data_IF_307321276988
#
_entry.id   IF_307321276988
#
_cell.length_a   1.000
_cell.length_b   1.000
_cell.length_c   1.000
_cell.angle_alpha   90.00
_cell.angle_beta   90.00
_cell.angle_gamma   90.00
#
_symmetry.space_group_name_H-M   'P 1'
#
loop_
_entity.id
_entity.type
_entity.pdbx_description
1 polymer ?
#
# COMPACT_ATOMS: atom_id res chain seq x y z
N UNK A 1 -40.28 10.13 18.32
CA UNK A 1 -39.18 10.15 17.54
C UNK A 1 -38.78 9.28 16.79
N UNK A 2 -38.93 9.86 15.25
CA UNK A 2 -38.79 9.59 13.84
C UNK A 2 -37.49 8.43 13.41
N UNK A 3 -37.91 7.17 13.76
CA UNK A 3 -36.80 6.51 13.25
C UNK A 3 -36.17 7.17 11.52
N UNK A 4 -35.00 7.89 11.65
CA UNK A 4 -34.65 8.25 9.99
C UNK A 4 -34.36 6.78 9.51
N UNK A 5 -34.98 6.25 8.28
CA UNK A 5 -34.79 5.19 7.78
C UNK A 5 -32.94 5.01 7.27
N UNK A 6 -32.60 4.35 8.16
CA UNK A 6 -30.84 4.22 7.51
C UNK A 6 -31.41 3.96 6.31
N UNK A 7 -31.48 4.21 5.35
CA UNK A 7 -30.77 4.38 3.60
C UNK A 7 -29.69 3.19 3.91
N UNK A 8 -30.14 1.81 2.95
CA UNK A 8 -29.13 1.04 2.75
C UNK A 8 -27.97 1.01 1.54
N UNK A 9 -27.10 1.73 1.83
CA UNK A 9 -25.69 1.84 1.23
C UNK A 9 -25.74 0.09 0.32
N UNK A 10 -25.85 0.67 -0.95
CA UNK A 10 -25.40 -0.42 -1.77
C UNK A 10 -24.70 -0.26 -2.87
N UNK A 11 -23.22 -1.07 -2.78
CA UNK A 11 -22.08 -0.45 -4.01
C UNK A 11 -22.15 -1.55 -4.75
N UNK A 12 -21.81 -1.77 -6.58
CA UNK A 12 -21.84 -2.06 -6.88
C UNK A 12 -20.66 -2.69 -7.21
N UNK A 13 -19.82 -4.12 -7.82
CA UNK A 13 -19.01 -4.18 -8.70
C UNK A 13 -19.34 -3.96 -9.86
N UNK A 14 -18.16 -3.07 -10.98
CA UNK A 14 -18.06 -2.87 -12.09
C UNK A 14 -16.70 -3.65 -12.94
N UNK A 15 -16.47 -3.80 -13.92
CA UNK A 15 -15.61 -4.73 -14.17
C UNK A 15 -15.25 -4.59 -15.69
N UNK A 16 -14.21 -4.03 -16.37
CA UNK A 16 -14.33 -3.63 -17.56
C UNK A 16 -13.65 -4.87 -18.04
N UNK A 17 -14.15 -5.96 -18.98
CA UNK A 17 -14.69 -7.36 -19.24
C UNK A 17 -13.51 -8.06 -19.03
N UNK A 18 -13.70 -9.59 -18.05
CA UNK A 18 -13.31 -10.59 -18.63
C UNK A 18 -12.10 -11.28 -17.65
N UNK A 19 -11.56 -10.53 -16.65
CA UNK A 19 -10.45 -11.06 -16.31
C UNK A 19 -10.34 -11.17 -14.78
N UNK A 20 -11.42 -11.03 -13.80
CA UNK A 20 -11.37 -11.57 -12.16
C UNK A 20 -10.53 -12.78 -11.76
N UNK A 21 -10.89 -13.30 -12.62
CA UNK A 21 -10.02 -15.17 -12.54
C UNK A 21 -8.54 -14.98 -12.96
N UNK A 22 -8.16 -14.52 -14.15
CA UNK A 22 -6.84 -14.07 -14.27
C UNK A 22 -5.99 -13.48 -13.65
N UNK A 23 -6.66 -12.45 -13.00
CA UNK A 23 -6.05 -11.12 -12.32
C UNK A 23 -5.60 -12.25 -10.85
N UNK A 24 -6.55 -12.77 -10.16
CA UNK A 24 -5.73 -13.60 -9.10
C UNK A 24 -5.05 -14.53 -9.48
N UNK A 25 -4.66 -15.17 -10.34
CA UNK A 25 -3.33 -16.37 -10.75
C UNK A 25 -1.99 -14.97 -11.29
N UNK A 26 -2.55 -13.81 -11.43
CA UNK A 26 -0.93 -12.91 -11.67
C UNK A 26 0.04 -13.37 -10.33
N UNK A 27 -0.30 -13.58 -9.37
CA UNK A 27 0.71 -13.73 -7.91
C UNK A 27 1.32 -15.23 -8.26
N UNK A 28 2.49 -15.33 -8.20
CA UNK A 28 3.67 -16.63 -7.93
C UNK A 28 3.33 -16.83 -6.67
N UNK A 29 3.57 -15.95 -5.48
CA UNK A 29 3.84 -16.03 -4.30
C UNK A 29 2.87 -15.26 -3.51
N UNK A 30 2.79 -15.83 -2.47
CA UNK A 30 2.29 -15.22 -1.26
C UNK A 30 2.85 -13.55 -0.30
N UNK A 31 4.17 -13.52 -1.06
CA UNK A 31 4.76 -12.76 -0.45
C UNK A 31 4.61 -11.27 -1.79
N UNK A 32 4.09 -11.68 -2.69
CA UNK A 32 4.13 -10.69 -4.09
C UNK A 32 2.68 -9.93 -3.84
N UNK A 33 1.58 -11.10 -3.28
CA UNK A 33 0.15 -10.67 -3.04
C UNK A 33 0.01 -9.84 -1.83
N UNK A 34 0.80 -10.09 -0.43
CA UNK A 34 0.71 -9.44 0.43
C UNK A 34 1.25 -8.08 0.23
N UNK A 35 2.48 -7.87 -0.35
CA UNK A 35 3.27 -6.39 -0.37
C UNK A 35 2.10 -5.91 -1.37
N UNK A 36 1.41 -5.83 -2.25
CA UNK A 36 0.28 -5.49 -3.04
C UNK A 36 -1.17 -4.78 -1.58
N UNK A 37 -0.99 -5.43 -1.20
CA UNK A 37 -2.02 -5.28 0.47
C UNK A 37 -1.17 -3.73 0.92
N UNK A 38 0.06 -4.07 1.90
CA UNK A 38 1.01 -3.19 2.62
C UNK A 38 1.35 -1.67 1.61
N UNK A 39 1.64 -1.92 0.20
CA UNK A 39 2.01 -1.21 -0.73
C UNK A 39 0.86 0.29 -1.01
N UNK A 40 -0.69 -0.54 -0.45
CA UNK A 40 -2.07 0.28 -0.31
C UNK A 40 -2.23 1.55 0.97
N UNK A 41 -1.79 0.00 1.99
CA UNK A 41 -1.56 0.78 3.22
C UNK A 41 -0.81 2.20 3.37
N UNK A 42 0.78 1.56 2.87
CA UNK A 42 1.69 3.09 2.90
C UNK A 42 1.37 4.01 1.78
N UNK A 43 0.84 3.67 1.09
CA UNK A 43 0.35 4.72 0.12
C UNK A 43 -0.87 5.82 0.70
N UNK A 44 -1.86 5.42 1.87
CA UNK A 44 -2.78 6.27 2.30
C UNK A 44 -2.19 7.07 3.37
N UNK A 45 -0.62 7.52 3.47
CA UNK A 45 -0.09 8.09 4.25
C UNK A 45 -0.38 9.88 4.23
N UNK A 46 -0.63 10.68 4.76
CA UNK A 46 -0.57 11.79 4.82
C UNK A 46 0.81 12.49 5.03
N UNK A 47 1.29 13.99 4.15
CA UNK A 47 2.29 13.92 4.42
C UNK A 47 2.79 14.48 5.50
N UNK A 48 3.89 14.42 6.42
CA UNK A 48 3.94 15.15 7.84
C UNK A 48 3.66 14.33 9.16
N UNK A 49 2.58 13.28 8.43
CA UNK A 49 1.95 12.30 10.02
C UNK A 49 2.42 11.49 9.56
N UNK A 50 2.52 10.48 10.89
CA UNK A 50 2.99 9.16 11.21
C UNK A 50 1.60 8.15 10.82
N UNK A 51 1.67 7.32 9.90
CA UNK A 51 1.12 6.43 9.74
C UNK A 51 1.08 4.89 10.38
N UNK A 52 0.15 4.16 11.58
CA UNK A 52 0.20 3.22 12.09
C UNK A 52 -0.30 1.96 11.17
N UNK A 53 0.89 0.94 10.75
CA UNK A 53 0.13 -0.19 10.18
C UNK A 53 0.18 -1.79 10.76
N UNK A 54 -0.73 -1.79 11.49
CA UNK A 54 -0.91 -2.97 12.22
C UNK A 54 -1.26 -4.45 11.24
N UNK A 55 -0.06 -5.50 11.69
CA UNK A 55 -0.48 -6.56 10.50
C UNK A 55 -0.96 -7.57 11.31
N UNK A 56 -1.67 -8.69 11.61
CA UNK A 56 -2.52 -9.44 12.01
C UNK A 56 -2.46 -10.94 11.31
N UNK A 57 -2.09 -11.87 11.74
CA UNK A 57 -1.77 -13.07 11.06
C UNK A 57 -2.27 -14.67 12.22
N UNK A 58 -2.64 -15.56 11.43
CA UNK A 58 -3.21 -16.96 11.74
C UNK A 58 -2.77 -17.71 10.77
N UNK A 59 -3.44 -18.96 11.03
CA UNK A 59 -3.34 -19.93 10.30
C UNK A 59 -4.64 -19.57 9.10
N UNK A 60 -6.11 -19.31 9.59
CA UNK A 60 -7.14 -19.07 8.94
C UNK A 60 -7.38 -17.40 8.42
N UNK A 61 -6.64 -15.97 8.76
CA UNK A 61 -6.86 -14.93 8.35
C UNK A 61 -5.78 -14.26 8.56
N UNK A 62 -5.81 -13.25 7.88
CA UNK A 62 -4.72 -12.11 7.56
C UNK A 62 -5.28 -10.50 8.01
N UNK A 63 -4.95 -10.07 8.66
CA UNK A 63 -5.84 -8.49 9.03
C UNK A 63 -4.83 -7.46 8.25
N UNK A 64 -4.81 -6.52 7.57
CA UNK A 64 -4.10 -5.48 7.76
C UNK A 64 -4.59 -3.97 7.82
N UNK A 65 -4.31 -3.39 8.94
CA UNK A 65 -5.02 -2.32 9.51
C UNK A 65 -3.78 -1.31 9.82
N UNK A 66 -4.42 -0.11 8.78
CA UNK A 66 -3.50 1.51 8.66
C UNK A 66 -4.51 2.54 8.99
N UNK A 67 -3.93 3.25 10.24
CA UNK A 67 -4.59 4.65 11.31
C UNK A 67 -3.67 5.54 10.80
N UNK A 68 -4.16 6.53 10.77
CA UNK A 68 -3.54 8.14 10.50
C UNK A 68 -3.06 8.41 9.70
N UNK A 69 -3.67 7.69 8.18
CA UNK A 69 -3.55 7.94 6.62
C UNK A 69 -4.96 8.86 6.40
N UNK A 70 -5.06 8.69 5.11
CA UNK A 70 -6.21 9.26 4.25
C UNK A 70 -7.20 8.88 4.80
N UNK A 71 -7.69 7.56 5.13
CA UNK A 71 -8.77 6.32 5.02
C UNK A 71 -9.29 6.62 3.64
N UNK A 72 -10.53 5.88 3.08
CA UNK A 72 -11.64 5.79 2.39
C UNK A 72 -12.56 6.30 2.99
N UNK A 73 -13.32 7.25 2.03
CA UNK A 73 -14.91 7.77 1.78
C UNK A 73 -15.75 6.52 1.39
N UNK A 74 -17.35 6.82 1.14
CA UNK A 74 -18.12 6.19 0.26
C UNK A 74 -17.80 5.87 -0.88
N UNK A 75 -17.33 6.71 -1.42
CA UNK A 75 -17.03 6.89 -3.21
C UNK A 75 -15.70 6.74 -3.85
N UNK A 76 -14.80 6.40 -2.42
CA UNK A 76 -13.20 6.04 -2.63
C UNK A 76 -13.92 4.64 -2.33
N UNK A 77 -14.96 3.58 -1.66
CA UNK A 77 -14.87 2.29 -1.55
C UNK A 77 -15.51 1.72 -2.71
N UNK A 78 -16.69 2.43 -3.41
CA UNK A 78 -17.17 2.54 -4.30
C UNK A 78 -16.42 2.29 -5.24
N UNK A 79 -15.25 3.29 -5.88
CA UNK A 79 -13.91 3.00 -6.74
C UNK A 79 -13.07 1.73 -6.52
N UNK A 80 -12.87 1.24 -5.30
CA UNK A 80 -12.35 0.04 -4.78
C UNK A 80 -12.83 -1.05 -5.47
N UNK A 81 -14.46 -1.47 -5.43
CA UNK A 81 -15.13 -1.96 -6.30
C UNK A 81 -14.90 -2.03 -7.31
N UNK A 82 -14.82 -0.73 -8.30
CA UNK A 82 -14.19 -0.94 -9.41
C UNK A 82 -12.88 -1.56 -10.29
N UNK A 83 -13.27 -2.19 -11.00
CA UNK A 83 -11.68 -2.81 -11.47
C UNK A 83 -11.49 -2.49 -12.91
N UNK A 84 -9.84 -2.11 -12.47
CA UNK A 84 -9.46 -1.50 -13.44
C UNK A 84 -9.35 -0.20 -13.89
N UNK A 85 -10.06 0.62 -12.75
CA UNK A 85 -10.50 1.93 -13.35
C UNK A 85 -9.13 2.69 -12.63
N UNK A 86 -8.63 3.53 -14.00
CA UNK A 86 -7.47 4.08 -13.30
C UNK A 86 -7.87 5.93 -12.60
N UNK A 87 -7.33 5.57 -11.57
CA UNK A 87 -7.63 6.88 -10.85
C UNK A 87 -7.13 8.06 -10.41
N UNK A 88 -6.59 9.14 -10.28
CA UNK A 88 -5.72 10.06 -10.28
C UNK A 88 -5.35 9.77 -8.77
N UNK A 89 -3.46 10.37 -9.33
CA UNK A 89 -2.79 9.65 -8.22
C UNK A 89 -2.17 10.38 -7.55
N UNK A 90 -2.23 10.46 -6.23
CA UNK A 90 -1.38 11.51 -4.86
C UNK A 90 -0.21 10.94 -5.04
N UNK A 91 0.89 12.19 -4.01
CA UNK A 91 1.85 12.02 -3.87
C UNK A 91 2.68 10.62 -3.49
N UNK A 92 1.78 9.90 -2.94
CA UNK A 92 2.80 8.64 -2.24
C UNK A 92 2.02 7.74 -3.12
N UNK A 93 1.07 7.77 -4.23
CA UNK A 93 0.50 6.38 -5.04
C UNK A 93 1.24 5.25 -5.37
N UNK A 94 1.82 3.86 -4.64
CA UNK A 94 2.74 2.97 -5.12
C UNK A 94 1.93 2.31 -6.44
N UNK A 95 0.45 2.45 -6.22
CA UNK A 95 -0.42 1.47 -7.38
C UNK A 95 -0.44 2.39 -9.07
N UNK A 96 -0.49 1.82 -9.83
CA UNK A 96 -0.90 1.91 -10.94
C UNK A 96 -1.98 1.82 -11.86
N UNK A 97 -2.54 0.53 -11.32
CA UNK A 97 -3.73 -0.42 -11.91
C UNK A 97 -4.72 -0.56 -10.84
N UNK A 98 -5.36 -0.07 -10.05
CA UNK A 98 -6.69 0.46 -9.24
C UNK A 98 -6.87 -1.67 -9.06
N UNK A 99 -6.36 -2.59 -9.88
CA UNK A 99 -6.21 -4.23 -9.31
C UNK A 99 -5.75 -4.67 -8.31
N UNK A 100 -4.77 -4.42 -8.13
CA UNK A 100 -3.55 -4.94 -7.09
C UNK A 100 -4.21 -5.58 -6.23
N UNK A 101 -4.63 -4.80 -4.97
CA UNK A 101 -5.20 -5.07 -3.94
C UNK A 101 -6.44 -5.80 -3.94
N UNK A 102 -7.25 -5.66 -5.17
CA UNK A 102 -8.47 -7.28 -4.48
C UNK A 102 -7.83 -8.12 -5.39
N UNK A 103 -6.94 -8.26 -6.31
CA UNK A 103 -6.28 -9.65 -6.68
C UNK A 103 -5.37 -10.41 -5.54
N UNK A 104 -5.12 -9.41 -5.78
CA UNK A 104 -3.79 -10.01 -4.21
C UNK A 104 -4.85 -10.74 -2.65
N UNK A 105 -5.85 -10.12 -2.49
CA UNK A 105 -6.91 -10.38 -1.46
C UNK A 105 -7.79 -11.96 -2.03
N UNK A 106 -8.25 -12.21 -3.22
CA UNK A 106 -8.71 -12.92 -3.79
C UNK A 106 -7.25 -14.37 -4.44
N UNK A 107 -6.52 -14.13 -4.36
CA UNK A 107 -4.83 -14.67 -4.34
C UNK A 107 -5.07 -15.15 -2.67
N UNK A 108 -4.72 -14.68 -1.73
CA UNK A 108 -4.12 -14.97 -0.23
C UNK A 108 -5.52 -16.07 0.09
N UNK A 109 -6.94 -15.85 -0.07
CA UNK A 109 -7.97 -16.19 0.75
C UNK A 109 -9.52 -16.56 0.03
N UNK A 110 -10.50 -16.63 0.46
CA UNK A 110 -11.47 -16.98 -0.12
C UNK A 110 -12.52 -16.22 0.63
N UNK A 111 -12.73 -14.71 1.44
CA UNK A 111 -13.74 -14.09 1.88
C UNK A 111 -12.51 -12.61 2.01
N UNK A 112 -13.36 -11.76 1.96
CA UNK A 112 -12.81 -10.32 2.90
C UNK A 112 -13.99 -9.75 3.27
N UNK A 113 -13.24 -8.96 4.08
CA UNK A 113 -14.27 -7.79 5.18
C UNK A 113 -13.60 -6.52 4.27
N UNK A 114 -13.84 -5.13 4.44
CA UNK A 114 -12.98 -4.06 4.06
C UNK A 114 -13.79 -2.86 5.11
N UNK A 115 -13.33 -2.54 5.99
CA UNK A 115 -13.66 -1.35 6.77
C UNK A 115 -12.65 -0.30 6.64
N UNK A 116 -13.58 0.94 6.35
CA UNK A 116 -12.87 2.14 6.35
C UNK A 116 -13.38 3.66 6.88
N UNK A 117 -13.12 4.46 6.84
CA UNK A 117 -13.43 5.63 7.78
C UNK A 117 -12.47 6.75 7.26
N UNK A 118 -12.94 8.07 6.87
CA UNK A 118 -11.67 8.74 6.08
C UNK A 118 -11.56 9.73 7.33
N UNK A 119 -10.26 10.42 7.00
CA UNK A 119 -9.81 11.20 8.01
C UNK A 119 -10.43 12.58 8.50
N UNK A 120 -10.97 12.80 9.10
CA UNK A 120 -11.65 13.91 10.01
C UNK A 120 -12.99 13.71 10.06
N UNK A 121 -13.62 12.39 9.76
CA UNK A 121 -14.71 12.01 10.03
C UNK A 121 -15.16 10.81 10.76
N UNK A 122 -15.93 10.87 11.73
CA UNK A 122 -16.46 10.10 12.57
C UNK A 122 -17.19 8.77 11.94
N UNK A 123 -17.63 8.61 10.88
CA UNK A 123 -18.25 7.54 10.31
C UNK A 123 -17.08 6.65 9.44
N UNK A 124 -18.19 5.42 9.91
CA UNK A 124 -16.78 3.89 8.78
C UNK A 124 -17.90 3.41 8.48
N UNK A 125 -17.40 2.75 7.18
CA UNK A 125 -18.10 1.85 6.35
C UNK A 125 -17.56 0.50 6.06
N UNK A 126 -18.78 -0.30 6.86
CA UNK A 126 -18.12 -2.11 6.94
C UNK A 126 -18.53 -2.64 5.38
N UNK A 127 -17.78 -3.06 4.32
CA UNK A 127 -18.53 -4.00 3.47
C UNK A 127 -17.51 -5.41 3.49
N UNK A 128 -18.19 -6.81 2.86
CA UNK A 128 -17.52 -7.70 3.58
C UNK A 128 -18.39 -8.43 2.19
N UNK A 129 -17.54 -9.42 1.66
CA UNK A 129 -17.28 -10.69 0.48
C UNK A 129 -17.28 -11.79 0.83
N UNK A 130 -18.35 -12.77 1.49
CA UNK A 130 -18.03 -14.28 1.67
C UNK A 130 -17.64 -15.60 0.45
N UNK A 131 -17.51 -14.83 -0.19
CA UNK A 131 -17.31 -15.59 -1.75
C UNK A 131 -16.12 -14.99 -2.76
N UNK A 132 -15.01 -15.03 -2.39
CA UNK A 132 -14.10 -14.13 -3.59
C UNK A 132 -14.30 -14.72 -4.65
N UNK A 133 -14.40 -15.99 -4.78
CA UNK A 133 -14.20 -16.53 -6.23
C UNK A 133 -14.73 -17.01 -6.82
N UNK A 134 -16.24 -16.04 -6.51
CA UNK A 134 -17.94 -16.05 -7.11
C UNK A 134 -17.33 -14.79 -8.49
N UNK A 135 -17.31 -15.41 -10.01
CA UNK A 135 -16.69 -14.68 -10.61
C UNK A 135 -18.03 -13.19 -11.21
N UNK A 136 -18.97 -13.58 -10.78
CA UNK A 136 -20.44 -12.32 -10.74
C UNK A 136 -19.71 -11.01 -10.09
N UNK A 137 -20.39 -9.81 -10.83
CA UNK A 137 -20.58 -9.25 -10.17
C UNK A 137 -21.67 -8.72 -9.00
N UNK A 138 -20.76 -8.28 -8.15
CA UNK A 138 -21.44 -8.44 -6.52
C UNK A 138 -22.16 -7.07 -6.56
N UNK A 139 -23.04 -7.19 -5.30
CA UNK A 139 -23.74 -5.91 -5.23
C UNK A 139 -23.66 -6.15 -3.62
N UNK A 140 -23.04 -5.36 -2.94
CA UNK A 140 -22.50 -5.11 -1.34
C UNK A 140 -23.15 -4.26 -0.64
N UNK A 141 -23.74 -4.40 0.43
CA UNK A 141 -24.51 -4.01 1.29
C UNK A 141 -23.33 -3.54 2.10
N UNK A 142 -23.46 -2.16 2.50
CA UNK A 142 -22.34 -0.98 3.33
C UNK A 142 -23.12 -1.26 4.77
N UNK A 143 -22.33 -1.12 5.87
CA UNK A 143 -23.01 -0.87 7.16
C UNK A 143 -22.53 -0.07 7.83
N UNK A 144 -23.08 1.37 7.92
CA UNK A 144 -22.02 2.22 8.58
C UNK A 144 -22.08 2.08 10.09
N UNK A 145 -20.67 2.57 10.81
CA UNK A 145 -21.27 2.75 12.40
C UNK A 145 -19.48 4.04 12.69
N UNK A 146 -20.06 4.16 13.87
CA UNK A 146 -18.78 5.13 14.91
C UNK A 146 -17.90 4.97 14.54
N UNK A 147 -16.72 5.60 13.60
CA UNK A 147 -15.52 5.45 13.44
C UNK A 147 -14.66 5.83 15.18
N UNK A 148 -13.80 4.88 15.16
CA UNK A 148 -13.29 5.00 16.76
C UNK A 148 -12.41 5.82 16.59
N UNK A 149 -11.91 6.79 15.71
CA UNK A 149 -11.38 8.31 16.05
C UNK A 149 -11.42 8.93 14.82
N UNK A 150 -10.97 10.19 14.92
CA UNK A 150 -11.06 10.81 13.78
C UNK A 150 -10.02 10.72 12.68
N UNK A 151 -8.96 9.66 12.91
CA UNK A 151 -7.91 9.59 11.89
C UNK A 151 -8.32 8.65 10.77
N UNK A 152 -7.89 9.01 9.71
CA UNK A 152 -7.92 7.84 8.68
C UNK A 152 -7.71 6.62 9.01
N UNK A 153 -8.51 5.40 8.38
CA UNK A 153 -8.89 4.58 8.72
C UNK A 153 -9.09 3.24 7.87
N UNK A 154 -8.06 2.22 7.34
CA UNK A 154 -8.30 1.01 6.29
C UNK A 154 -8.03 -0.21 6.69
N UNK A 155 -9.25 -1.11 6.96
CA UNK A 155 -8.90 -2.23 7.55
C UNK A 155 -9.03 -3.55 6.59
N UNK A 156 -8.00 -4.57 6.21
CA UNK A 156 -8.65 -5.45 5.04
C UNK A 156 -8.09 -6.28 5.99
N UNK A 157 -9.55 -7.10 6.48
CA UNK A 157 -9.24 -8.57 6.44
C UNK A 157 -9.81 -9.43 5.47
N UNK A 158 -8.58 -10.57 5.08
CA UNK A 158 -8.67 -11.86 4.35
C UNK A 158 -8.52 -13.43 4.99
N UNK A 159 -9.93 -13.36 4.55
CA UNK A 159 -10.38 -15.34 5.72
C UNK A 159 -10.18 -16.34 4.53
N UNK A 160 -10.07 -17.99 5.06
CA UNK A 160 -10.15 -19.03 4.73
C UNK A 160 -8.65 -18.66 3.42
N UNK A 161 -7.88 -18.69 4.24
CA UNK A 161 -5.99 -18.12 3.43
C UNK A 161 -6.25 -19.73 2.97
N UNK A 162 -5.12 -19.96 1.36
CA UNK A 162 -5.22 -20.54 0.95
C UNK A 162 -3.73 -21.26 0.58
N UNK A 163 -2.92 -20.20 1.48
CA UNK A 163 -1.76 -20.67 1.89
C UNK A 163 -1.53 -20.43 3.38
N UNK A 164 -0.50 -20.88 3.84
CA UNK A 164 0.49 -20.27 5.25
C UNK A 164 1.35 -19.15 5.14
N UNK A 165 0.88 -17.78 5.82
CA UNK A 165 1.59 -17.00 5.65
C UNK A 165 2.92 -17.25 6.59
N UNK A 166 4.63 -17.14 6.58
CA UNK A 166 5.13 -17.36 7.55
C UNK A 166 5.47 -15.67 8.12
N UNK A 167 5.06 -15.90 9.31
CA UNK A 167 5.38 -14.53 9.99
C UNK A 167 6.80 -13.90 10.11
N UNK A 168 8.31 -14.98 9.90
CA UNK A 168 9.60 -14.23 10.21
C UNK A 168 9.77 -13.75 8.44
N UNK A 169 9.17 -14.39 7.75
CA UNK A 169 9.55 -14.27 6.41
C UNK A 169 9.00 -12.59 6.12
N UNK A 170 7.56 -12.87 6.59
CA UNK A 170 6.64 -11.34 6.86
C UNK A 170 7.59 -10.20 7.28
N UNK A 171 8.35 -10.73 8.45
CA UNK A 171 8.93 -8.91 9.36
C UNK A 171 10.11 -9.07 8.63
N UNK A 172 10.93 -9.68 7.91
CA UNK A 172 11.69 -9.69 7.33
C UNK A 172 11.67 -9.05 5.82
N UNK A 173 11.13 -9.44 4.84
CA UNK A 173 10.11 -8.68 3.48
C UNK A 173 9.57 -7.19 4.07
N UNK A 174 8.96 -6.36 5.29
CA UNK A 174 8.62 -5.49 5.63
C UNK A 174 9.55 -4.86 5.76
N UNK A 175 10.59 -5.29 6.64
CA UNK A 175 11.60 -4.08 7.58
C UNK A 175 12.51 -3.80 6.27
N UNK A 176 12.73 -4.85 5.39
CA UNK A 176 13.91 -4.42 4.01
C UNK A 176 13.10 -3.20 3.03
N UNK A 177 11.90 -4.02 2.77
CA UNK A 177 11.04 -3.08 1.77
C UNK A 177 11.23 -1.58 2.16
N UNK A 178 10.35 -1.08 3.40
CA UNK A 178 9.89 -0.37 4.02
C UNK A 178 10.41 0.35 4.74
N UNK A 179 12.13 0.00 5.28
CA UNK A 179 13.20 0.21 5.65
C UNK A 179 13.54 1.89 5.54
N UNK A 180 13.63 2.67 4.96
CA UNK A 180 13.70 4.23 4.53
C UNK A 180 12.29 4.72 5.43
N UNK A 181 10.95 4.27 5.57
CA UNK A 181 9.99 4.85 5.95
C UNK A 181 9.51 4.61 7.38
N UNK A 182 10.42 3.02 7.69
CA UNK A 182 10.87 3.13 9.33
C UNK A 182 11.93 3.58 10.00
N UNK A 183 13.11 3.40 9.73
CA UNK A 183 13.92 4.07 10.26
C UNK A 183 13.97 5.95 10.19
N UNK A 184 12.75 6.98 9.32
CA UNK A 184 13.01 8.05 9.32
C UNK A 184 11.39 8.26 10.13
N UNK A 185 10.97 7.36 10.53
CA UNK A 185 9.44 7.36 11.60
C UNK A 185 8.50 7.70 11.02
N UNK A 186 8.57 7.73 9.27
CA UNK A 186 7.45 8.02 8.74
C UNK A 186 6.30 6.80 8.97
N UNK A 187 6.62 5.74 9.04
CA UNK A 187 5.52 4.57 9.39
C UNK A 187 6.57 3.92 10.93
N UNK A 188 4.71 3.21 11.11
CA UNK A 188 5.06 2.28 12.49
C UNK A 188 4.73 1.04 11.80
N UNK A 189 5.19 -0.06 12.10
CA UNK A 189 4.94 -1.46 11.59
C UNK A 189 4.76 -2.27 12.59
N UNK A 190 3.82 -3.06 12.99
CA UNK A 190 3.43 -3.99 14.11
C UNK A 190 3.11 -5.53 13.49
N UNK A 191 3.76 -6.57 13.63
CA UNK A 191 3.01 -7.78 13.33
C UNK A 191 3.16 -8.80 14.27
N UNK A 192 1.45 -8.98 14.91
CA UNK A 192 1.00 -9.90 15.97
C UNK A 192 1.38 -9.13 17.33
N UNK A 193 1.02 -7.63 17.23
CA UNK A 193 1.59 -6.89 18.31
C UNK A 193 3.68 -6.91 18.53
N UNK A 194 4.28 -7.36 17.99
CA UNK A 194 5.61 -7.19 17.55
C UNK A 194 6.23 -6.46 16.75
N UNK A 195 6.75 -5.05 17.50
CA UNK A 195 7.05 -4.18 16.47
C UNK A 195 8.57 -4.70 15.61
N UNK A 196 7.63 -4.47 14.09
CA UNK A 196 8.78 -4.82 13.15
C UNK A 196 9.87 -3.47 12.64
N UNK A 197 10.87 -4.03 13.25
CA UNK A 197 12.38 -3.05 13.48
C UNK A 197 12.92 -3.27 11.79
N UNK A 198 13.77 -2.58 11.58
CA UNK A 198 14.93 -2.44 10.57
C UNK A 198 15.57 -2.24 11.10
N UNK A 199 17.02 -3.05 10.53
CA UNK A 199 18.31 -2.76 11.30
C UNK A 199 18.51 -1.61 10.75
N UNK A 200 20.04 -0.65 11.03
CA UNK A 200 20.79 0.47 10.71
C UNK A 200 21.71 -1.15 9.31
N UNK A 201 21.87 -0.09 8.05
CA UNK A 201 22.79 -0.98 7.21
C UNK A 201 24.17 -0.88 7.97
N UNK A 202 24.61 -1.82 7.73
CA UNK A 202 26.13 -2.19 8.16
C UNK A 202 26.85 -1.38 7.23
N UNK A 203 27.19 -0.25 7.46
CA UNK A 203 28.00 0.76 6.87
C UNK A 203 29.27 0.08 7.28
N UNK A 204 29.82 -0.65 6.92
CA UNK A 204 31.21 -1.37 6.68
C UNK A 204 32.20 0.04 7.16
N UNK A 205 32.22 0.00 8.28
CA UNK A 205 33.23 1.23 8.67
C UNK A 205 34.63 1.30 8.30
N UNK A 206 34.74 0.27 7.42
CA UNK A 206 36.01 0.08 6.23
C UNK A 206 36.22 0.96 4.95
N UNK A 207 34.81 0.85 4.50
CA UNK A 207 34.92 1.79 2.89
C UNK A 207 35.15 3.56 3.55
N UNK A 208 36.41 3.22 2.30
CA UNK A 208 36.88 4.54 2.22
C UNK A 208 35.84 5.78 1.58
N UNK A 209 35.76 6.52 1.77
CA UNK A 209 35.10 7.38 1.04
C UNK A 209 36.19 8.54 0.07
N UNK A 210 36.42 7.39 -0.79
CA UNK A 210 37.36 8.47 -2.41
C UNK A 210 36.65 9.67 -2.69
N UNK A 211 36.91 10.85 -2.69
CA UNK A 211 36.55 11.91 -3.04
C UNK A 211 37.18 12.22 -4.24
N UNK A 212 36.83 12.21 -5.71
CA UNK A 212 37.49 13.09 -6.84
C UNK A 212 37.04 14.27 -7.04
N UNK A 213 38.05 14.52 -7.78
CA UNK A 213 37.87 15.55 -9.04
C UNK A 213 38.19 15.85 -9.92
N UNK A 214 37.53 15.39 -11.21
CA UNK A 214 37.74 15.91 -12.24
C UNK A 214 37.11 16.88 -13.28
N UNK A 215 37.97 17.54 -13.53
CA UNK A 215 37.91 18.68 -14.63
C UNK A 215 37.60 18.06 -16.18
N UNK A 216 36.45 17.93 -16.58
CA UNK A 216 35.77 17.96 -18.01
C UNK A 216 36.94 18.68 -18.69
N UNK A 217 37.45 18.21 -20.32
CA UNK A 217 37.94 18.75 -20.79
C UNK A 217 37.35 19.70 -21.77
N UNK A 218 37.73 21.06 -22.13
CA UNK A 218 37.47 21.98 -22.91
C UNK A 218 36.69 21.30 -24.24
N UNK A 219 35.81 21.73 -24.55
CA UNK A 219 35.31 20.85 -26.26
C UNK A 219 35.64 21.88 -27.03
N UNK A 220 36.82 21.91 -27.63
CA UNK A 220 36.75 23.01 -28.50
C UNK A 220 35.96 22.68 -29.49
N UNK A 221 34.60 23.70 -29.93
CA UNK A 221 33.58 23.55 -31.22
C UNK A 221 34.63 23.81 -32.43
N UNK A 222 34.87 22.62 -33.19
CA UNK A 222 35.08 22.93 -34.63
C UNK A 222 34.05 23.62 -35.23
N UNK A 223 33.69 25.29 -34.95
CA UNK A 223 32.83 26.03 -36.04
C UNK A 223 32.06 27.00 -35.04
N UNK A 224 32.63 27.76 -35.04
CA UNK A 224 32.05 29.34 -34.56
C UNK A 224 31.25 29.70 -33.08
N UNK A 225 31.21 28.45 -32.46
CA UNK A 225 30.35 28.42 -31.00
C UNK A 225 31.15 29.02 -29.80
N UNK A 226 30.74 29.27 -28.95
CA UNK A 226 31.05 29.83 -27.77
C UNK A 226 32.05 29.02 -26.99
N UNK A 227 33.04 29.58 -26.60
CA UNK A 227 33.99 28.35 -25.23
C UNK A 227 33.23 28.58 -24.22
N UNK A 228 32.81 27.35 -24.01
CA UNK A 228 32.20 26.79 -22.39
C UNK A 228 33.37 26.99 -21.61
N UNK A 229 33.26 27.35 -20.59
CA UNK A 229 34.08 27.12 -19.04
C UNK A 229 34.46 26.09 -18.35
N UNK A 230 35.17 25.20 -18.39
CA UNK A 230 35.09 23.87 -17.32
C UNK A 230 34.25 23.58 -16.42
N UNK A 231 33.65 22.77 -16.63
CA UNK A 231 32.63 22.92 -15.12
C UNK A 231 33.24 21.67 -14.45
N UNK A 232 33.58 22.22 -12.87
CA UNK A 232 33.99 21.11 -11.81
C UNK A 232 32.78 20.36 -11.56
N UNK A 233 33.07 18.98 -11.55
CA UNK A 233 31.53 18.11 -11.16
C UNK A 233 32.65 17.35 -9.49
N UNK A 234 32.01 17.76 -8.52
CA UNK A 234 32.01 16.80 -7.14
C UNK A 234 31.25 15.69 -7.60
N UNK A 235 31.76 14.43 -7.12
CA UNK A 235 31.05 13.67 -7.13
C UNK A 235 31.76 12.73 -6.05
N UNK A 236 30.65 11.59 -5.30
CA UNK A 236 30.69 10.48 -4.25
C UNK A 236 30.69 8.64 -4.94
N UNK A 237 31.46 7.80 -5.23
CA UNK A 237 31.37 6.62 -5.31
C UNK A 237 31.98 6.04 -3.68
N UNK A 238 30.75 4.88 -3.59
CA UNK A 238 30.98 4.34 -2.66
C UNK A 238 32.15 3.03 -3.58
N UNK A 239 32.69 3.05 -2.39
CA UNK A 239 33.54 1.89 -2.94
C UNK A 239 34.37 0.45 -1.71
#
# INVERSE_FOLDING_TARGET
MAQQSKEDIILTESFEGGLKHSLYSNFRKWTEAFLELIDNAVSNRIPGKQISIVILTSSKMMEIINKGGYGMDIKELQEFLQWGKIKPRRDYDLGAYSQGGKSAMGYLGRAMKVRASPNGKKQMYTMEDSELHDYKLKSFRVTTLDAPSLDGLVDIEVTGLSRKINGEELEILVANIYRPLILNGSINVTHNGKKIKADDFPLDTTFNIQKFDFTTPQMIALGGGQIGTPKRIHGWIYC
#
